data_IF_602237334805
#
_entry.id   IF_602237334805
#
_cell.length_a   1.000
_cell.length_b   1.000
_cell.length_c   1.000
_cell.angle_alpha   90.00
_cell.angle_beta   90.00
_cell.angle_gamma   90.00
#
_symmetry.space_group_name_H-M   'P 1'
#
loop_
_entity.id
_entity.type
_entity.pdbx_description
1 polymer ?
#
# COMPACT_ATOMS: atom_id res chain seq x y z
N UNK A 1 25.81 0.08 21.47
CA UNK A 1 24.80 0.00 22.76
C UNK A 1 23.48 0.21 22.35
N UNK A 2 22.73 -0.96 21.45
CA UNK A 2 21.44 -0.89 21.66
C UNK A 2 20.60 0.03 22.76
N UNK A 3 20.44 1.39 22.36
CA UNK A 3 19.37 1.38 22.93
C UNK A 3 17.76 1.24 22.99
N UNK A 4 17.49 0.52 23.14
CA UNK A 4 16.32 -0.45 23.82
C UNK A 4 14.81 0.32 23.89
N UNK A 5 15.11 1.99 23.41
CA UNK A 5 14.10 2.77 23.83
C UNK A 5 12.89 2.76 22.99
N UNK A 6 12.41 0.87 22.93
CA UNK A 6 11.33 0.94 21.62
C UNK A 6 9.74 2.08 21.95
N UNK A 7 9.34 2.93 21.29
CA UNK A 7 8.41 3.68 21.94
C UNK A 7 7.18 2.48 21.90
N UNK A 8 6.70 2.96 23.11
CA UNK A 8 5.19 2.27 23.54
C UNK A 8 4.14 2.95 23.38
N UNK A 9 3.48 2.27 22.10
CA UNK A 9 2.08 2.95 21.31
C UNK A 9 1.04 1.73 22.31
N UNK A 10 -0.55 2.54 21.77
CA UNK A 10 -1.56 1.83 22.36
C UNK A 10 -2.35 1.76 21.40
N UNK A 11 -3.04 0.30 21.26
CA UNK A 11 -3.77 0.09 20.46
C UNK A 11 -5.13 0.32 19.78
N UNK A 12 -5.46 1.10 18.46
CA UNK A 12 -6.56 1.34 18.30
C UNK A 12 -8.23 0.43 18.52
N UNK A 13 -7.91 -0.56 18.57
CA UNK A 13 -8.35 -1.28 18.73
C UNK A 13 -8.75 -2.00 20.61
N UNK A 14 -8.15 -1.66 21.18
CA UNK A 14 -8.32 -1.89 22.70
C UNK A 14 -7.06 -1.17 23.55
N UNK A 15 -7.37 0.46 24.29
CA UNK A 15 -6.96 0.82 25.06
C UNK A 15 -6.08 0.43 25.81
N UNK A 16 -6.15 -0.98 26.26
CA UNK A 16 -5.70 -1.52 27.79
C UNK A 16 -3.79 -2.01 27.11
N UNK A 17 -4.39 -2.57 25.63
CA UNK A 17 -3.01 -3.12 24.93
C UNK A 17 -2.50 -1.98 24.53
N UNK A 18 -0.88 -1.74 25.58
CA UNK A 18 0.67 -0.98 25.33
C UNK A 18 1.41 -2.23 24.58
N UNK A 19 2.00 -1.28 23.28
CA UNK A 19 2.73 -2.34 22.58
C UNK A 19 4.12 -1.73 22.19
N UNK A 20 5.26 -2.15 22.10
CA UNK A 20 6.57 -1.52 21.60
C UNK A 20 6.13 -1.11 19.85
N UNK A 21 6.61 -0.70 19.34
CA UNK A 21 7.03 -0.03 18.21
C UNK A 21 7.20 -1.41 17.49
N UNK A 22 8.06 -1.30 17.44
CA UNK A 22 8.49 -2.57 16.54
C UNK A 22 7.70 -3.65 16.65
N UNK A 23 7.02 -4.07 17.45
CA UNK A 23 6.29 -5.06 17.60
C UNK A 23 4.47 -4.49 16.74
N UNK A 24 3.94 -3.32 16.83
CA UNK A 24 2.81 -3.09 16.58
C UNK A 24 2.39 -3.24 15.21
N UNK A 25 2.80 -3.68 14.20
CA UNK A 25 2.40 -3.84 12.98
C UNK A 25 1.71 -4.93 13.14
N UNK A 26 2.54 -6.28 14.06
CA UNK A 26 2.61 -7.70 13.90
C UNK A 26 1.02 -7.82 15.37
N UNK A 27 1.17 -6.82 16.28
CA UNK A 27 -0.26 -6.86 16.84
C UNK A 27 -1.33 -6.16 16.22
N UNK A 28 -1.28 -5.42 15.49
CA UNK A 28 -2.32 -5.09 14.73
C UNK A 28 -3.02 -6.01 13.67
N UNK A 29 -2.54 -6.63 13.04
CA UNK A 29 -3.37 -7.90 12.54
C UNK A 29 -3.57 -9.01 13.17
N UNK A 30 -3.02 -9.51 14.21
CA UNK A 30 -3.86 -10.08 15.19
C UNK A 30 -4.98 -9.50 15.94
N UNK A 31 -4.49 -8.40 16.29
CA UNK A 31 -5.69 -7.63 17.37
C UNK A 31 -7.14 -7.90 16.55
N UNK A 32 -6.89 -7.18 15.13
CA UNK A 32 -8.25 -6.61 14.37
C UNK A 32 -9.16 -8.34 13.90
N UNK A 33 -8.58 -9.11 14.09
CA UNK A 33 -9.30 -10.18 14.30
C UNK A 33 -10.11 -10.52 15.23
N UNK A 34 -10.08 -10.10 16.75
CA UNK A 34 -10.90 -10.44 17.80
C UNK A 34 -12.08 -9.10 17.42
N UNK A 35 -12.27 -8.42 16.62
CA UNK A 35 -13.36 -7.34 16.36
C UNK A 35 -13.94 -7.55 15.17
N UNK A 36 -15.22 -7.38 14.81
CA UNK A 36 -16.01 -7.54 13.68
C UNK A 36 -15.28 -6.92 12.86
N UNK A 37 -15.49 -7.40 11.16
CA UNK A 37 -15.03 -6.60 10.41
C UNK A 37 -15.47 -5.57 9.77
N UNK A 38 -14.82 -4.54 9.61
CA UNK A 38 -14.62 -3.24 9.50
C UNK A 38 -15.38 -2.21 10.51
N UNK A 39 -14.88 -2.68 11.83
CA UNK A 39 -14.72 -2.26 13.05
C UNK A 39 -13.79 -0.60 13.00
N UNK A 40 -12.80 -1.07 12.28
CA UNK A 40 -12.03 0.35 11.44
C UNK A 40 -11.68 0.15 10.70
N UNK A 41 -10.73 0.89 9.89
CA UNK A 41 -10.69 1.54 8.74
C UNK A 41 -8.87 1.77 8.59
N UNK A 42 -8.29 0.80 7.50
CA UNK A 42 -6.64 1.04 7.16
C UNK A 42 -6.58 2.38 6.36
N UNK A 43 -5.65 3.53 7.05
CA UNK A 43 -5.04 4.56 5.98
C UNK A 43 -4.52 4.01 5.23
N UNK A 44 -4.79 4.71 3.78
CA UNK A 44 -4.11 4.41 2.65
C UNK A 44 -2.36 4.51 2.84
N UNK A 45 -2.22 5.20 3.25
CA UNK A 45 -0.70 5.93 3.54
C UNK A 45 0.40 5.56 4.19
N UNK A 46 -0.75 4.66 6.07
CA UNK A 46 0.36 3.84 6.36
C UNK A 46 -0.42 3.18 6.82
N UNK A 47 0.22 1.39 7.04
CA UNK A 47 -0.46 0.20 7.33
C UNK A 47 -0.62 0.45 8.91
N UNK A 48 0.09 0.90 9.77
CA UNK A 48 -0.34 0.82 11.21
C UNK A 48 -1.56 1.69 11.69
N UNK A 49 -1.94 2.84 10.81
CA UNK A 49 -3.18 3.70 11.11
C UNK A 49 -4.40 3.23 10.84
N UNK A 50 -5.17 2.50 12.50
CA UNK A 50 -6.60 2.40 12.22
C UNK A 50 -7.73 2.87 12.54
N UNK A 51 -8.49 4.01 11.91
CA UNK A 51 -9.03 4.96 12.07
C UNK A 51 -10.96 4.49 12.03
N UNK A 52 -11.59 5.03 13.16
CA UNK A 52 -12.84 4.80 12.55
C UNK A 52 -13.43 5.67 10.88
N UNK A 53 -14.72 4.87 10.54
CA UNK A 53 -15.21 5.04 9.11
C UNK A 53 -15.39 6.57 9.04
N UNK A 54 -15.83 7.66 9.97
CA UNK A 54 -16.26 8.67 10.31
C UNK A 54 -14.64 9.80 10.28
N UNK A 55 -13.90 8.93 10.99
CA UNK A 55 -12.61 9.69 11.26
C UNK A 55 -11.61 9.73 10.25
N UNK A 56 -11.86 8.71 9.06
CA UNK A 56 -10.71 8.63 7.43
C UNK A 56 -11.05 9.47 6.50
N UNK A 57 -11.85 10.57 6.19
CA UNK A 57 -11.78 11.23 5.43
C UNK A 57 -11.24 12.32 6.02
N UNK A 58 -11.20 12.64 7.38
CA UNK A 58 -10.20 14.18 7.88
C UNK A 58 -9.30 13.66 7.75
N UNK A 59 -8.64 12.78 8.23
CA UNK A 59 -7.37 12.27 8.70
C UNK A 59 -6.18 11.80 7.23
N UNK A 60 -6.74 11.36 5.96
CA UNK A 60 -6.48 11.31 4.74
C UNK A 60 -5.72 12.80 4.51
N UNK A 61 -6.26 14.05 4.88
CA UNK A 61 -6.21 15.24 4.50
C UNK A 61 -5.41 15.73 5.38
N UNK A 62 -4.85 15.26 6.60
CA UNK A 62 -4.53 15.60 7.37
C UNK A 62 -2.83 14.80 7.47
N UNK A 63 -2.89 13.34 7.17
CA UNK A 63 -2.09 12.15 7.36
C UNK A 63 -0.39 12.77 6.94
N UNK A 64 0.32 12.62 8.03
CA UNK A 64 1.75 12.73 8.16
C UNK A 64 2.22 12.07 6.90
N UNK A 65 2.11 11.10 6.89
CA UNK A 65 2.61 10.16 5.22
C UNK A 65 2.44 10.53 4.19
N UNK A 66 1.06 11.33 4.01
CA UNK A 66 0.50 11.79 2.66
C UNK A 66 1.46 12.07 1.74
N UNK A 67 2.56 13.43 2.47
CA UNK A 67 3.25 14.46 1.49
C UNK A 67 4.50 13.26 1.40
N UNK A 68 4.85 12.37 2.00
CA UNK A 68 5.94 11.52 1.60
C UNK A 68 5.57 10.40 0.22
N UNK A 69 4.43 9.66 0.21
CA UNK A 69 3.88 9.18 -1.26
C UNK A 69 3.72 10.14 -2.30
N UNK A 70 2.65 11.19 -1.76
CA UNK A 70 2.83 12.54 -3.25
C UNK A 70 3.99 13.08 -3.67
N UNK A 71 5.51 12.97 -2.99
CA UNK A 71 6.68 13.32 -3.62
C UNK A 71 6.99 12.41 -4.13
N UNK A 72 6.54 11.21 -4.51
CA UNK A 72 7.13 10.00 -5.11
C UNK A 72 7.02 10.23 -6.65
N UNK A 73 5.63 10.69 -6.77
CA UNK A 73 5.15 10.03 -8.49
C UNK A 73 5.59 11.77 -9.25
N UNK A 74 6.94 12.58 -8.56
CA UNK A 74 7.89 13.13 -9.65
C UNK A 74 8.59 11.78 -10.78
N UNK A 75 8.34 11.80 -11.51
CA UNK A 75 9.15 10.41 -12.15
C UNK A 75 10.26 11.72 -12.78
N UNK A 76 11.25 11.74 -12.59
CA UNK A 76 11.63 12.69 -13.90
C UNK A 76 12.03 12.14 -14.95
N UNK A 77 11.65 12.87 -16.20
CA UNK A 77 11.57 12.14 -17.60
C UNK A 77 13.15 11.60 -17.35
N UNK A 78 12.55 10.53 -17.77
CA UNK A 78 13.86 9.00 -17.73
C UNK A 78 14.38 9.78 -19.17
N UNK A 79 15.25 10.73 -19.45
CA UNK A 79 16.60 10.37 -20.75
C UNK A 79 16.55 8.98 -22.06
N UNK A 80 15.80 7.84 -22.05
CA UNK A 80 15.69 7.12 -22.82
C UNK A 80 14.61 7.30 -23.88
N UNK A 81 13.74 7.72 -23.76
CA UNK A 81 12.87 7.85 -24.91
C UNK A 81 13.42 9.06 -25.80
N UNK A 82 14.58 9.32 -26.16
CA UNK A 82 15.12 10.15 -27.17
C UNK A 82 15.38 9.20 -28.53
N UNK A 83 14.90 8.24 -29.08
CA UNK A 83 15.15 7.95 -30.59
C UNK A 83 13.74 7.41 -31.12
N UNK A 84 13.49 8.30 -31.88
CA UNK A 84 12.76 8.99 -32.83
C UNK A 84 13.27 9.31 -33.86
N UNK A 85 14.13 8.24 -34.88
CA UNK A 85 14.17 8.95 -35.68
C UNK A 85 14.01 8.18 -36.90
N UNK A 86 12.60 8.41 -37.69
CA UNK A 86 11.43 7.95 -38.98
C UNK A 86 12.74 6.84 -40.25
N UNK A 87 11.82 5.51 -40.04
CA UNK A 87 11.08 4.96 -41.26
C UNK A 87 10.36 3.83 -40.90
N UNK A 88 9.54 4.11 -41.63
CA UNK A 88 8.52 3.50 -42.74
C UNK A 88 7.88 2.55 -42.50
N UNK A 89 6.68 2.33 -43.03
CA UNK A 89 5.46 2.01 -42.66
C UNK A 89 6.03 0.01 -43.34
N UNK A 90 5.16 -0.59 -42.60
CA UNK A 90 4.77 -1.72 -42.84
C UNK A 90 3.55 -2.58 -41.76
N UNK A 91 2.45 -2.40 -42.31
CA UNK A 91 1.25 -3.49 -41.45
C UNK A 91 1.75 -4.75 -41.29
N UNK A 92 1.53 -5.08 -40.24
CA UNK A 92 1.09 -6.30 -39.21
C UNK A 92 0.06 -6.32 -38.23
N UNK A 93 -1.51 -6.16 -38.59
CA UNK A 93 -2.25 -6.19 -37.35
C UNK A 93 -1.98 -7.99 -36.95
N UNK A 94 -1.62 -8.08 -35.88
CA UNK A 94 -1.37 -9.69 -35.14
C UNK A 94 -2.61 -9.10 -33.83
N UNK A 95 -3.35 -9.93 -34.14
CA UNK A 95 -4.70 -10.68 -33.70
C UNK A 95 -4.39 -11.53 -32.01
N UNK A 96 -4.43 -10.66 -31.29
CA UNK A 96 -4.42 -11.28 -29.92
C UNK A 96 -5.62 -11.69 -29.08
N UNK A 97 -5.83 -13.30 -30.11
CA UNK A 97 -6.41 -13.81 -29.56
C UNK A 97 -6.20 -15.58 -30.04
N UNK A 98 -5.17 -15.70 -29.86
CA UNK A 98 -5.21 -17.39 -29.56
C UNK A 98 -4.03 -17.71 -28.69
N UNK A 99 -4.13 -18.02 -27.48
CA UNK A 99 -3.11 -18.66 -26.56
C UNK A 99 -3.42 -19.43 -25.25
N UNK A 100 -5.12 -19.93 -25.31
CA UNK A 100 -5.53 -20.38 -24.08
C UNK A 100 -6.16 -21.68 -24.91
N UNK A 101 -5.72 -22.86 -24.39
CA UNK A 101 -5.75 -24.56 -24.76
C UNK A 101 -4.39 -25.09 -25.24
N UNK A 102 -4.26 -25.66 -24.78
CA UNK A 102 -4.68 -27.06 -23.97
C UNK A 102 -3.59 -27.73 -23.35
N UNK A 103 -4.17 -28.17 -21.70
CA UNK A 103 -4.07 -29.58 -21.27
C UNK A 103 -5.31 -30.08 -20.14
N UNK A 104 -5.78 -30.97 -20.52
CA UNK A 104 -6.75 -31.28 -20.06
C UNK A 104 -6.69 -32.77 -20.16
N UNK A 105 -6.72 -33.52 -19.08
CA UNK A 105 -7.14 -34.66 -18.84
C UNK A 105 -5.99 -36.36 -19.77
N UNK A 106 -5.83 -36.91 -18.72
CA UNK A 106 -6.34 -38.49 -18.41
C UNK A 106 -6.21 -38.88 -17.08
#
# INVERSE_FOLDING_TARGET
MNSNNDEVLHCPYNKYHRIASSKFQRHLVKCEKNFPPDYKVICPYNATHRLNKSEIEEHINICPMRRTVEGSYIRPPTTHEMIRAEQNDSTSQIDYNSYWGSQEEI
#
